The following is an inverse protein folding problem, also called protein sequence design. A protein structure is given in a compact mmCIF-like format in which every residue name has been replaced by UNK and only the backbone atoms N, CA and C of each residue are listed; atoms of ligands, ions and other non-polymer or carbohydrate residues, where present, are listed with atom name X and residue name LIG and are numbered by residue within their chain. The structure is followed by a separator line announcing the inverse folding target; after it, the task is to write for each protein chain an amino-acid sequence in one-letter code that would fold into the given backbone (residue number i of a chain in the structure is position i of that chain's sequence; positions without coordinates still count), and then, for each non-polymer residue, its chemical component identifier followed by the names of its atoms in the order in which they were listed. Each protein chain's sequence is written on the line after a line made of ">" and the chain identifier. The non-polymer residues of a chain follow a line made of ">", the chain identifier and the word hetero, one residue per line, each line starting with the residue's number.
data_IF_526495895323
#
_entry.id   IF_526495895323
#
_cell.length_a   1.000
_cell.length_b   1.000
_cell.length_c   1.000
_cell.angle_alpha   90.00
_cell.angle_beta   90.00
_cell.angle_gamma   90.00
#
_symmetry.space_group_name_H-M   'P 1'
#
loop_
_entity.id
_entity.type
_entity.pdbx_description
1 polymer ?
#
# COMPACT_ATOMS: atom_id res chain seq x y z
N UNK A 1 0.85 -16.98 -9.93
CA UNK A 1 1.44 -15.90 -10.43
C UNK A 1 1.85 -15.21 -9.04
N UNK A 2 3.51 -15.02 -8.90
CA UNK A 2 4.09 -14.34 -7.74
C UNK A 2 3.93 -12.74 -7.82
N UNK A 3 3.48 -11.95 -6.88
CA UNK A 3 3.04 -10.48 -6.41
C UNK A 3 4.71 -10.60 -6.27
N UNK A 4 4.74 -9.16 -6.64
CA UNK A 4 5.92 -8.17 -6.50
C UNK A 4 6.02 -7.67 -4.93
N UNK A 5 5.48 -7.64 -4.04
CA UNK A 5 5.52 -7.49 -3.07
C UNK A 5 5.46 -8.52 -1.84
N UNK A 6 5.54 -8.56 -0.61
CA UNK A 6 5.31 -9.33 0.59
C UNK A 6 4.39 -8.36 1.89
N UNK A 7 3.33 -8.82 2.31
CA UNK A 7 3.00 -8.14 3.33
C UNK A 7 3.77 -8.43 4.87
N UNK A 8 4.25 -7.45 5.02
CA UNK A 8 4.80 -7.82 6.53
C UNK A 8 4.17 -7.86 7.75
N UNK A 9 3.05 -6.67 7.72
CA UNK A 9 1.94 -6.67 8.97
C UNK A 9 0.74 -5.92 8.45
N UNK A 10 0.03 -6.02 9.24
CA UNK A 10 -1.41 -5.23 8.96
C UNK A 10 -1.89 -5.15 10.57
N UNK A 11 -2.24 -3.86 10.33
CA UNK A 11 -2.81 -3.39 11.78
C UNK A 11 -4.21 -2.78 11.82
N UNK A 12 -5.12 -2.16 12.93
CA UNK A 12 -5.76 -1.60 12.93
C UNK A 12 -5.32 0.13 13.40
N UNK A 13 -6.00 1.14 12.75
CA UNK A 13 -5.68 2.28 12.81
C UNK A 13 -7.09 2.88 12.77
N UNK A 14 -6.78 4.58 13.07
CA UNK A 14 -8.02 5.17 12.77
C UNK A 14 -7.71 6.81 12.32
N UNK A 15 -8.41 6.68 11.64
CA UNK A 15 -7.95 8.23 10.84
C UNK A 15 -9.31 9.18 10.19
N UNK A 16 -8.96 10.37 10.33
CA UNK A 16 -10.77 11.13 9.51
C UNK A 16 -10.73 10.67 8.43
N UNK A 17 -12.08 10.93 8.57
CA UNK A 17 -12.67 10.11 7.16
C UNK A 17 -12.47 11.27 5.72
N UNK A 18 -12.97 11.05 4.84
CA UNK A 18 -12.58 11.78 3.88
C UNK A 18 -13.32 13.22 3.65
N UNK A 19 -14.70 13.18 4.41
CA UNK A 19 -15.51 14.35 4.71
C UNK A 19 -14.95 15.32 5.83
N UNK A 20 -13.85 14.91 6.61
CA UNK A 20 -13.60 15.38 7.61
C UNK A 20 -14.88 15.39 8.80
N UNK A 21 -15.69 14.87 8.47
CA UNK A 21 -16.50 14.72 10.25
C UNK A 21 -16.52 13.87 11.16
N UNK A 22 -15.69 13.27 11.23
CA UNK A 22 -15.53 11.98 11.98
C UNK A 22 -14.45 11.24 11.39
N UNK A 23 -14.44 9.95 12.39
CA UNK A 23 -13.48 9.02 12.40
C UNK A 23 -13.70 7.60 11.76
N UNK A 24 -12.99 7.31 10.97
CA UNK A 24 -13.10 5.72 10.71
C UNK A 24 -12.08 4.90 10.82
N UNK A 25 -12.57 3.59 11.14
CA UNK A 25 -11.13 2.74 11.19
C UNK A 25 -10.76 2.39 9.83
N UNK A 26 -9.35 2.03 9.88
CA UNK A 26 -8.29 1.99 8.26
C UNK A 26 -7.44 0.66 9.20
N UNK A 27 -7.02 -0.05 8.36
CA UNK A 27 -5.97 -1.12 8.35
C UNK A 27 -4.83 -0.26 7.77
N UNK A 28 -3.48 -0.94 8.46
CA UNK A 28 -2.16 -0.06 7.43
C UNK A 28 -1.57 -0.89 7.63
N UNK A 29 -1.54 -1.42 6.14
CA UNK A 29 -0.27 -2.54 5.47
C UNK A 29 0.45 -2.07 5.54
N UNK A 30 1.79 -2.80 5.90
CA UNK A 30 3.05 -2.23 5.85
C UNK A 30 3.60 -3.68 4.80
N UNK A 31 4.54 -3.66 3.69
CA UNK A 31 4.79 -4.44 2.70
C UNK A 31 5.71 -4.03 2.56
N UNK A 32 6.88 -4.91 1.64
CA UNK A 32 8.13 -4.98 1.08
C UNK A 32 7.98 -5.49 -0.53
N UNK A 33 9.08 -4.34 -1.18
CA UNK A 33 8.60 -4.72 -2.54
C UNK A 33 9.54 -5.95 -2.91
N UNK A 34 9.61 -6.44 -3.50
CA UNK A 34 10.42 -8.05 -3.90
C UNK A 34 10.74 -8.19 -5.27
N UNK A 35 10.33 -7.29 -6.27
CA UNK A 35 10.98 -7.09 -7.45
C UNK A 35 10.31 -5.88 -8.12
N UNK A 36 11.48 -5.94 -9.52
CA UNK A 36 11.25 -4.80 -10.27
C UNK A 36 12.33 -3.14 -9.60
N UNK A 37 12.03 -2.18 -10.72
CA UNK A 37 13.32 -1.16 -9.30
C UNK A 37 12.85 -0.69 -8.30
N UNK A 38 11.63 -0.59 -7.92
CA UNK A 38 11.32 -0.18 -6.33
C UNK A 38 12.15 -1.44 -5.46
N UNK A 39 12.49 -2.74 -5.83
CA UNK A 39 13.03 -4.05 -5.06
C UNK A 39 13.65 -3.34 -3.88
N UNK A 40 12.87 -3.29 -2.62
CA UNK A 40 13.81 -3.82 -1.62
C UNK A 40 12.81 -2.14 -0.34
N UNK A 41 11.96 -1.56 -1.32
CA UNK A 41 11.68 -0.68 -0.31
C UNK A 41 10.51 -1.11 0.27
N UNK A 42 10.74 -1.14 1.32
CA UNK A 42 9.30 -0.86 2.70
C UNK A 42 8.30 0.61 2.71
N UNK A 43 6.68 0.05 2.13
CA UNK A 43 6.06 1.17 2.38
C UNK A 43 4.71 0.76 3.21
N UNK A 44 3.52 1.60 3.14
CA UNK A 44 2.49 1.33 4.10
C UNK A 44 1.49 1.93 3.34
N UNK A 45 0.01 1.58 3.06
CA UNK A 45 -1.18 1.65 2.60
C UNK A 45 -1.95 1.68 3.58
N UNK A 46 -3.20 2.70 3.64
CA UNK A 46 -4.46 3.03 4.68
C UNK A 46 -5.55 2.19 3.78
N UNK A 47 -5.96 1.49 4.11
CA UNK A 47 -7.45 0.68 3.70
C UNK A 47 -8.40 1.00 4.53
N UNK A 48 -9.80 1.13 3.79
CA UNK A 48 -10.99 1.29 4.69
C UNK A 48 -11.13 -0.59 5.40
N UNK A 49 -11.98 0.09 6.87
CA UNK A 49 -12.05 -1.60 7.26
C UNK A 49 -12.71 -2.32 6.72
N UNK A 50 -13.77 -1.51 5.69
CA UNK A 50 -14.81 -2.32 5.10
C UNK A 50 -14.62 -3.35 3.98
N UNK A 51 -13.28 -1.96 3.54
CA UNK A 51 -12.88 -2.47 2.27
C UNK A 51 -11.62 -3.56 2.36
N UNK A 52 -10.80 -3.72 3.39
CA UNK A 52 -10.35 -4.89 4.44
C UNK A 52 -10.13 -6.21 3.33
N UNK A 53 -9.61 -6.59 2.36
CA UNK A 53 -9.91 -7.64 1.60
C UNK A 53 -8.72 -8.16 0.37
N UNK A 54 -8.68 -9.38 0.42
CA UNK A 54 -7.56 -9.32 -0.49
C UNK A 54 -7.45 -8.73 -1.98
N UNK A 55 -8.29 -8.58 -2.93
CA UNK A 55 -8.62 -7.94 -3.93
C UNK A 55 -8.37 -6.53 -3.77
N UNK A 56 -9.08 -5.86 -3.12
CA UNK A 56 -8.73 -4.29 -2.43
C UNK A 56 -7.17 -4.10 -2.17
N UNK A 57 -6.52 -4.69 -1.19
CA UNK A 57 -5.54 -4.50 -0.69
C UNK A 57 -4.36 -4.16 -1.71
N UNK A 58 -4.70 -6.01 -2.78
CA UNK A 58 -3.62 -5.78 -3.57
C UNK A 58 -3.58 -5.25 -4.39
N UNK A 59 -4.82 -4.43 -4.79
CA UNK A 59 -4.76 -3.21 -6.12
C UNK A 59 -4.03 -2.18 -5.40
N UNK A 60 -4.10 -1.97 -3.89
CA UNK A 60 -3.80 -0.38 -3.59
C UNK A 60 -2.36 -0.61 -3.51
N UNK A 61 -1.38 -1.71 -2.79
CA UNK A 61 -0.34 -1.90 -3.03
C UNK A 61 0.21 -1.98 -4.42
N UNK A 62 -0.36 -2.23 -5.68
CA UNK A 62 0.01 -2.58 -6.63
C UNK A 62 -0.43 -1.38 -7.07
N UNK A 63 -1.00 -0.32 -7.24
CA UNK A 63 -1.06 0.85 -7.30
C UNK A 63 0.57 1.96 -6.68
N UNK A 64 0.74 1.58 -5.82
CA UNK A 64 2.28 2.44 -4.94
C UNK A 64 3.02 1.87 -5.24
N UNK A 65 3.15 0.74 -5.90
CA UNK A 65 4.47 0.18 -6.64
C UNK A 65 4.32 0.89 -7.92
N UNK A 66 3.34 0.72 -8.84
CA UNK A 66 3.64 1.40 -9.86
C UNK A 66 3.90 3.10 -9.87
N UNK A 67 3.34 3.82 -8.92
CA UNK A 67 3.91 5.24 -8.47
C UNK A 67 5.73 4.80 -8.27
N UNK A 68 5.78 4.16 -7.16
CA UNK A 68 7.10 3.99 -6.74
C UNK A 68 8.21 3.39 -8.04
N UNK A 69 7.93 2.79 -9.03
CA UNK A 69 8.03 2.12 -10.01
C UNK A 69 8.83 3.77 -11.02
N UNK A 70 7.78 4.07 -11.03
CA UNK A 70 8.04 5.69 -12.26
C UNK A 70 8.94 6.59 -11.50
N UNK A 71 8.65 6.85 -10.55
CA UNK A 71 9.34 7.88 -9.24
C UNK A 71 11.05 7.23 -9.55
N UNK A 72 11.54 5.78 -9.54
CA UNK A 72 12.29 5.60 -9.32
C UNK A 72 12.95 5.28 -11.09
N UNK A 73 12.06 5.15 -11.86
CA UNK A 73 12.77 5.59 -13.49
C UNK A 73 13.17 7.12 -14.10
N UNK A 74 12.30 8.16 -13.09
CA UNK A 74 12.63 9.44 -13.53
C UNK A 74 14.48 9.19 -12.88
N UNK A 75 14.15 8.99 -11.90
CA UNK A 75 15.82 9.00 -10.93
C UNK A 75 16.67 7.94 -11.38
N UNK A 76 16.68 7.31 -12.22
CA UNK A 76 17.33 6.28 -12.50
C UNK A 76 18.17 6.66 -13.78
N UNK A 77 17.81 8.24 -14.13
CA UNK A 77 18.96 8.46 -15.27
C UNK A 77 20.51 9.07 -15.09
#
# INVERSE_FOLDING_TARGET
>A
MAANYTVLSQKQSVEINAQGTGFQNVWEVTYKVTAGPSKGTVGTVSVPEEDHNAAYVGQAISDKISTLDDVASLNGK
#
